data_IF_725914918856
#
_entry.id   IF_725914918856
#
_cell.length_a   1.000
_cell.length_b   1.000
_cell.length_c   1.000
_cell.angle_alpha   90.00
_cell.angle_beta   90.00
_cell.angle_gamma   90.00
#
_symmetry.space_group_name_H-M   'P 1'
#
loop_
_entity.id
_entity.type
_entity.pdbx_description
1 polymer ?
#
# COMPACT_ATOMS: atom_id res chain seq x y z
N UNK A 1 36.10 -39.38 22.09
CA UNK A 1 36.31 -37.83 22.43
C UNK A 1 36.34 -37.15 21.19
N UNK A 2 35.53 -36.68 21.00
CA UNK A 2 35.50 -35.66 19.71
C UNK A 2 36.44 -34.34 19.39
N UNK A 3 37.47 -34.05 19.19
CA UNK A 3 38.12 -32.81 19.37
C UNK A 3 37.31 -31.95 18.36
N UNK A 4 36.66 -30.71 18.69
CA UNK A 4 35.30 -29.29 18.68
C UNK A 4 37.08 -28.68 17.57
N UNK A 5 37.46 -29.14 16.33
CA UNK A 5 37.84 -27.68 15.74
C UNK A 5 37.09 -26.48 15.53
N UNK A 6 37.78 -25.75 16.26
CA UNK A 6 37.26 -23.77 16.39
C UNK A 6 37.27 -23.43 14.89
N UNK A 7 35.88 -23.16 14.43
CA UNK A 7 35.66 -22.30 13.41
C UNK A 7 36.48 -21.27 13.39
N UNK A 8 37.81 -20.63 12.26
CA UNK A 8 38.26 -19.83 12.00
C UNK A 8 37.17 -18.85 12.22
N UNK A 9 36.95 -17.73 12.73
CA UNK A 9 36.34 -16.23 12.49
C UNK A 9 37.20 -15.73 10.98
N UNK A 10 36.24 -15.66 9.92
CA UNK A 10 36.77 -14.92 8.91
C UNK A 10 37.33 -13.85 9.00
N UNK A 11 38.45 -12.95 8.87
CA UNK A 11 39.09 -11.99 8.95
C UNK A 11 38.24 -11.18 8.30
N UNK A 12 37.77 -10.31 8.64
CA UNK A 12 36.58 -8.55 7.89
C UNK A 12 38.14 -8.40 6.36
N UNK A 13 36.82 -8.31 5.03
CA UNK A 13 37.23 -7.37 4.26
C UNK A 13 38.32 -6.38 4.18
N UNK A 14 39.76 -6.26 3.90
CA UNK A 14 40.17 -5.07 3.93
C UNK A 14 39.75 -3.71 3.07
N UNK A 15 39.65 -2.21 4.27
CA UNK A 15 39.00 -1.22 2.96
C UNK A 15 39.75 -1.00 1.81
N UNK A 16 40.15 -1.46 1.46
CA UNK A 16 40.96 -1.45 -0.08
C UNK A 16 40.17 -1.98 -0.88
N UNK A 17 39.46 -3.30 -0.42
CA UNK A 17 38.93 -3.86 -1.77
C UNK A 17 37.07 -3.74 -1.78
N UNK A 18 36.83 -2.97 -1.23
CA UNK A 18 35.54 -2.14 -1.01
C UNK A 18 35.43 -0.96 -2.11
N UNK A 19 36.49 -0.25 -2.44
CA UNK A 19 36.75 0.72 -3.08
C UNK A 19 37.37 0.17 -4.53
N UNK A 20 37.17 -0.89 -4.65
CA UNK A 20 37.98 -1.50 -5.67
C UNK A 20 36.92 -1.55 -6.96
N UNK A 21 36.87 -1.20 -8.00
CA UNK A 21 35.83 -1.36 -9.53
C UNK A 21 36.38 -2.38 -10.27
N UNK A 22 35.50 -3.51 -10.54
CA UNK A 22 36.06 -4.18 -11.06
C UNK A 22 35.97 -4.52 -12.60
N UNK A 23 36.15 -4.68 -13.79
CA UNK A 23 35.73 -4.79 -14.74
C UNK A 23 33.98 -4.97 -14.94
N UNK A 24 33.90 -5.92 -14.87
CA UNK A 24 32.10 -6.69 -14.49
C UNK A 24 31.34 -5.89 -13.98
N UNK A 25 31.63 -5.17 -13.10
CA UNK A 25 30.62 -4.21 -12.56
C UNK A 25 30.94 -2.59 -13.28
N UNK A 26 31.82 -2.05 -13.78
CA UNK A 26 32.48 -0.86 -14.46
C UNK A 26 31.28 -1.26 -15.81
N UNK A 27 31.40 -2.27 -16.53
CA UNK A 27 30.34 -2.69 -17.85
C UNK A 27 29.41 -2.52 -17.51
N UNK A 28 28.80 -3.21 -16.13
CA UNK A 28 27.62 -3.81 -16.14
C UNK A 28 26.53 -2.07 -15.71
N UNK A 29 28.06 -1.23 -14.85
CA UNK A 29 26.98 -0.24 -14.92
C UNK A 29 27.18 1.29 -15.17
N UNK A 30 27.94 0.86 -16.61
CA UNK A 30 28.08 1.77 -17.98
C UNK A 30 26.86 0.96 -18.62
N UNK A 31 26.36 0.28 -18.39
CA UNK A 31 25.43 0.17 -19.68
C UNK A 31 23.84 0.54 -18.86
N UNK A 32 24.16 0.40 -17.22
CA UNK A 32 22.38 0.79 -16.69
C UNK A 32 22.44 2.12 -16.74
N UNK A 33 23.70 3.60 -16.69
CA UNK A 33 23.65 4.26 -16.90
C UNK A 33 23.03 4.93 -18.14
N UNK A 34 23.35 4.25 -19.40
CA UNK A 34 23.43 4.61 -20.56
C UNK A 34 21.69 4.57 -20.25
N UNK A 35 21.29 3.45 -19.98
CA UNK A 35 19.29 2.99 -20.12
C UNK A 35 19.26 3.91 -18.66
N UNK A 36 19.41 4.63 -17.77
CA UNK A 36 18.70 5.50 -17.19
C UNK A 36 18.19 6.96 -18.40
N UNK A 37 19.33 7.64 -18.62
CA UNK A 37 19.65 8.70 -19.57
C UNK A 37 18.88 7.88 -20.61
N UNK A 38 17.94 6.94 -21.29
CA UNK A 38 17.43 6.84 -21.73
C UNK A 38 15.66 6.74 -21.49
N UNK A 39 15.71 6.15 -20.37
CA UNK A 39 14.44 6.30 -18.91
C UNK A 39 14.26 8.03 -18.81
N UNK A 40 15.09 8.43 -19.17
CA UNK A 40 15.23 10.26 -18.69
C UNK A 40 14.48 11.05 -19.72
N UNK A 41 14.68 10.13 -21.19
CA UNK A 41 14.66 10.79 -22.73
C UNK A 41 15.63 11.68 -22.73
N UNK A 42 17.01 11.16 -22.59
CA UNK A 42 18.32 11.73 -23.11
C UNK A 42 19.19 10.57 -23.92
N UNK A 43 20.25 11.16 -24.49
CA UNK A 43 21.00 10.46 -25.32
C UNK A 43 21.77 9.67 -24.61
N UNK A 44 22.14 8.36 -25.05
CA UNK A 44 23.16 7.65 -24.42
C UNK A 44 24.25 7.83 -24.56
N UNK A 45 24.75 8.55 -25.56
CA UNK A 45 25.66 8.93 -25.74
C UNK A 45 26.55 10.24 -24.99
N UNK A 46 25.78 11.17 -24.07
CA UNK A 46 26.47 11.80 -22.90
C UNK A 46 26.98 10.90 -21.83
N UNK A 47 26.61 10.11 -21.42
CA UNK A 47 27.72 9.30 -20.99
C UNK A 47 29.04 8.93 -21.30
N UNK A 48 29.03 9.22 -22.61
CA UNK A 48 30.23 9.03 -23.23
C UNK A 48 31.18 9.86 -22.99
N UNK A 49 30.41 10.99 -22.54
CA UNK A 49 31.38 12.45 -22.69
C UNK A 49 32.18 12.60 -21.39
N UNK A 50 31.66 11.09 -20.54
CA UNK A 50 32.83 11.48 -19.41
C UNK A 50 34.40 10.65 -19.61
N UNK A 51 34.78 11.17 -18.79
CA UNK A 51 36.28 10.69 -18.39
C UNK A 51 36.39 9.20 -18.23
N UNK A 52 37.45 8.72 -18.39
CA UNK A 52 37.06 7.29 -17.19
C UNK A 52 37.57 7.26 -15.88
N UNK A 53 37.96 8.67 -15.76
CA UNK A 53 38.34 9.30 -14.29
C UNK A 53 36.96 9.22 -13.59
N UNK A 54 36.28 10.29 -14.05
CA UNK A 54 34.85 10.43 -13.46
C UNK A 54 33.80 9.36 -13.91
N UNK A 55 33.99 8.13 -14.52
CA UNK A 55 33.24 7.11 -14.40
C UNK A 55 33.43 6.36 -13.23
N UNK A 56 34.80 5.85 -13.00
CA UNK A 56 35.46 5.57 -12.09
C UNK A 56 35.29 6.02 -10.28
N UNK A 57 35.22 7.57 -10.73
CA UNK A 57 34.66 7.94 -9.52
C UNK A 57 33.28 8.39 -9.00
N UNK A 58 32.48 8.03 -10.01
CA UNK A 58 31.22 7.45 -10.07
C UNK A 58 30.20 6.23 -9.35
N UNK A 59 31.09 5.23 -10.09
CA UNK A 59 31.22 4.17 -9.52
C UNK A 59 31.97 3.76 -7.68
N UNK A 60 32.17 4.53 -7.16
CA UNK A 60 33.12 4.60 -5.71
C UNK A 60 31.98 4.56 -4.51
N UNK A 61 30.89 5.44 -5.24
CA UNK A 61 29.28 5.62 -3.71
C UNK A 61 28.56 4.95 -4.47
N UNK A 62 29.17 3.04 -4.07
CA UNK A 62 28.65 2.27 -4.49
C UNK A 62 27.14 2.31 -3.63
N UNK A 63 25.86 2.18 -4.18
CA UNK A 63 24.54 1.59 -3.46
C UNK A 63 24.44 0.19 -3.42
N UNK A 64 24.12 0.10 -1.92
CA UNK A 64 23.46 -1.36 -2.02
C UNK A 64 21.82 -1.48 -2.29
N UNK A 65 21.40 -2.46 -2.59
CA UNK A 65 19.77 -2.87 -2.63
C UNK A 65 19.24 -2.69 -1.26
N UNK A 66 18.05 -1.86 -1.09
CA UNK A 66 17.49 -1.83 -0.23
C UNK A 66 17.55 -2.09 0.73
N UNK A 67 17.25 -2.15 2.08
CA UNK A 67 17.33 -2.85 3.33
C UNK A 67 16.04 -2.64 4.18
N UNK A 68 15.83 -3.68 4.53
CA UNK A 68 14.40 -3.67 5.21
C UNK A 68 14.91 -3.64 6.87
N UNK A 69 14.04 -2.81 7.87
CA UNK A 69 14.32 -3.76 9.30
C UNK A 69 13.16 -2.52 10.03
N UNK A 70 12.94 -2.62 11.57
CA UNK A 70 11.92 -2.11 11.99
C UNK A 70 12.55 -0.54 12.28
N UNK A 71 11.23 0.51 12.07
CA UNK A 71 11.51 1.39 12.80
C UNK A 71 11.73 1.63 14.36
N UNK A 72 13.24 1.90 14.88
CA UNK A 72 13.19 2.20 15.88
C UNK A 72 12.22 2.78 16.98
N UNK A 73 11.82 1.98 17.68
CA UNK A 73 10.32 2.10 18.75
C UNK A 73 9.55 1.92 18.01
N UNK A 74 9.17 0.71 17.20
CA UNK A 74 7.33 0.40 16.69
C UNK A 74 7.88 -1.24 16.89
N UNK A 75 6.61 -1.92 16.84
CA UNK A 75 6.92 -3.18 17.34
C UNK A 75 6.62 -3.90 15.62
N UNK A 76 7.41 -4.14 14.86
CA UNK A 76 7.22 -4.59 13.74
C UNK A 76 7.62 -6.60 13.99
N UNK A 77 7.00 -7.10 13.62
CA UNK A 77 7.04 -8.81 13.15
C UNK A 77 8.37 -9.39 12.34
N UNK A 78 9.04 -10.14 13.19
CA UNK A 78 10.81 -9.98 12.42
C UNK A 78 10.15 -11.10 10.81
N UNK A 79 9.04 -11.52 10.99
CA UNK A 79 8.74 -12.69 10.13
C UNK A 79 8.21 -11.71 9.29
N UNK A 80 7.37 -10.31 9.26
CA UNK A 80 7.25 -9.34 8.38
C UNK A 80 7.85 -8.89 7.58
N UNK A 81 8.89 -8.39 8.56
CA UNK A 81 10.16 -7.83 7.72
C UNK A 81 11.21 -8.46 7.29
N UNK A 82 11.01 -10.12 6.83
CA UNK A 82 11.54 -10.51 6.45
C UNK A 82 11.01 -11.21 4.72
N UNK A 83 9.31 -11.30 4.87
CA UNK A 83 8.29 -11.33 4.04
C UNK A 83 8.37 -9.73 3.00
N UNK A 84 8.27 -9.16 3.74
CA UNK A 84 8.03 -7.84 2.96
C UNK A 84 9.65 -7.84 1.95
N UNK A 85 10.72 -7.49 2.64
CA UNK A 85 12.21 -7.96 1.46
C UNK A 85 12.01 -8.60 1.02
N UNK A 86 11.48 -10.03 1.12
CA UNK A 86 11.68 -11.25 -0.13
C UNK A 86 10.79 -10.50 -0.90
N UNK A 87 9.75 -10.29 -0.72
CA UNK A 87 8.67 -9.89 -1.89
C UNK A 87 8.76 -8.81 -3.14
N UNK A 88 9.47 -7.86 -2.01
CA UNK A 88 10.20 -6.72 -2.50
C UNK A 88 11.44 -6.79 -3.52
N UNK A 89 11.99 -7.39 -2.89
CA UNK A 89 12.96 -8.14 -3.79
C UNK A 89 13.12 -8.72 -5.27
N UNK A 90 12.03 -9.78 -4.98
CA UNK A 90 11.35 -10.51 -6.55
C UNK A 90 10.53 -9.67 -7.26
N UNK A 91 9.81 -8.61 -6.88
CA UNK A 91 9.64 -7.62 -7.41
C UNK A 91 10.41 -6.65 -8.16
N UNK A 92 11.64 -6.69 -7.76
CA UNK A 92 12.67 -5.46 -8.18
C UNK A 92 13.56 -5.75 -8.81
N UNK A 93 13.42 -7.54 -9.05
CA UNK A 93 14.48 -7.93 -9.64
C UNK A 93 13.88 -8.63 -11.35
N UNK A 94 12.22 -9.02 -10.94
CA UNK A 94 11.49 -9.43 -12.48
C UNK A 94 10.69 -8.22 -12.73
N UNK A 95 10.66 -7.03 -12.33
CA UNK A 95 9.64 -5.79 -13.06
C UNK A 95 11.14 -5.16 -13.11
N UNK A 96 10.00 -4.29 -14.62
CA UNK A 96 11.12 -3.38 -15.63
C UNK A 96 10.84 -2.10 -15.12
N UNK A 97 11.89 -0.94 -15.06
CA UNK A 97 11.32 0.38 -14.29
C UNK A 97 11.16 0.99 -16.27
N UNK A 98 10.37 2.05 -16.45
CA UNK A 98 9.73 2.54 -17.46
C UNK A 98 9.74 1.48 -18.68
N UNK A 99 10.28 1.98 -20.10
CA UNK A 99 9.86 0.67 -21.43
C UNK A 99 10.40 -0.77 -20.70
N UNK A 100 9.99 -1.59 -21.06
CA UNK A 100 9.38 -3.12 -20.74
C UNK A 100 10.98 -3.23 -21.78
N UNK A 101 11.62 -2.17 -23.04
CA UNK A 101 12.52 -2.87 -24.28
C UNK A 101 13.64 -2.58 -23.34
N UNK A 102 13.85 -1.84 -22.74
CA UNK A 102 15.02 -1.28 -22.20
C UNK A 102 15.73 -2.55 -21.10
N UNK A 103 15.44 -3.21 -20.71
CA UNK A 103 15.28 -4.53 -20.27
C UNK A 103 15.96 -4.00 -18.60
N UNK A 104 15.58 -2.83 -18.60
CA UNK A 104 16.51 -2.07 -16.95
C UNK A 104 15.21 -2.92 -15.59
N UNK A 105 15.98 -3.55 -14.79
CA UNK A 105 15.29 -3.70 -13.92
C UNK A 105 15.10 -2.55 -12.80
N UNK A 106 13.81 -2.74 -12.11
CA UNK A 106 14.21 -2.36 -10.45
C UNK A 106 15.29 -1.99 -9.78
N UNK A 107 15.85 -3.47 -9.54
CA UNK A 107 17.09 -3.53 -9.01
C UNK A 107 18.53 -2.99 -9.68
N UNK A 108 18.29 -3.10 -10.72
CA UNK A 108 19.90 -2.43 -11.44
C UNK A 108 19.63 -1.05 -11.53
N UNK A 109 18.11 -0.47 -11.50
CA UNK A 109 18.00 1.14 -11.51
C UNK A 109 18.45 1.54 -9.71
N UNK A 110 17.60 0.98 -8.70
CA UNK A 110 17.90 1.68 -7.52
C UNK A 110 19.54 1.50 -6.61
N UNK A 111 20.45 0.68 -7.59
CA UNK A 111 21.51 0.20 -7.15
C UNK A 111 22.70 0.70 -7.79
N UNK A 112 22.42 1.06 -9.50
CA UNK A 112 23.36 1.72 -10.35
C UNK A 112 23.05 2.97 -10.99
N UNK A 113 21.68 2.95 -11.64
CA UNK A 113 21.05 3.97 -11.77
C UNK A 113 20.68 5.34 -11.04
N UNK A 114 20.04 4.68 -9.74
CA UNK A 114 20.09 6.13 -8.72
C UNK A 114 21.26 6.35 -7.95
N UNK A 115 22.56 5.36 -8.40
CA UNK A 115 23.99 6.27 -7.81
C UNK A 115 24.63 7.15 -8.62
N UNK A 116 24.23 6.80 -10.10
CA UNK A 116 24.53 7.46 -11.79
C UNK A 116 23.79 8.97 -11.09
N UNK A 117 22.34 9.31 -10.73
CA UNK A 117 21.79 9.89 -10.84
C UNK A 117 22.02 11.43 -9.70
N UNK A 118 22.00 10.30 -8.63
CA UNK A 118 22.83 11.45 -7.34
C UNK A 118 24.09 11.74 -7.51
N UNK A 119 25.07 10.92 -8.01
CA UNK A 119 26.23 11.32 -8.35
C UNK A 119 26.35 12.75 -9.24
N UNK A 120 25.17 12.73 -10.29
CA UNK A 120 25.37 13.92 -11.60
C UNK A 120 24.70 14.79 -10.43
N UNK A 121 23.25 15.00 -9.40
CA UNK A 121 22.70 15.79 -9.08
C UNK A 121 23.72 16.63 -8.34
N UNK A 122 25.10 15.64 -7.46
CA UNK A 122 25.71 16.44 -6.29
C UNK A 122 26.90 17.39 -6.95
N UNK A 123 27.10 16.89 -8.33
CA UNK A 123 28.48 17.43 -9.39
C UNK A 123 28.06 18.43 -9.71
N UNK A 124 26.76 18.57 -9.91
CA UNK A 124 25.93 20.12 -10.42
C UNK A 124 25.99 20.84 -9.55
N UNK A 125 25.77 20.70 -8.45
CA UNK A 125 25.48 21.81 -7.32
C UNK A 125 27.03 21.73 -6.64
N UNK A 126 28.06 21.40 -7.01
CA UNK A 126 29.01 21.52 -6.45
C UNK A 126 30.36 22.27 -7.28
N UNK A 127 30.12 21.70 -9.19
CA UNK A 127 31.30 22.49 -9.75
C UNK A 127 30.22 23.37 -10.17
N UNK A 128 29.85 24.30 -10.46
CA UNK A 128 29.17 25.17 -11.89
C UNK A 128 30.05 25.90 -12.16
N UNK A 129 31.78 25.77 -12.27
CA UNK A 129 32.31 26.25 -13.09
C UNK A 129 33.89 25.16 -13.77
N UNK A 130 33.56 23.56 -13.84
CA UNK A 130 33.84 22.57 -14.35
C UNK A 130 33.65 22.71 -16.39
N UNK A 131 34.59 22.23 -16.65
CA UNK A 131 34.29 21.69 -18.43
C UNK A 131 33.18 21.07 -18.23
N UNK A 132 32.79 20.89 -17.69
CA UNK A 132 31.71 19.65 -18.11
C UNK A 132 30.44 19.68 -16.97
N UNK A 133 30.43 21.17 -16.88
CA UNK A 133 29.30 21.90 -15.89
C UNK A 133 28.04 21.83 -16.76
N UNK A 134 27.72 22.24 -18.08
CA UNK A 134 26.62 22.06 -18.55
C UNK A 134 26.84 20.45 -19.10
N UNK A 135 27.20 19.62 -19.15
CA UNK A 135 26.50 18.55 -19.07
C UNK A 135 26.30 17.85 -17.64
N UNK A 136 26.61 18.34 -16.40
CA UNK A 136 26.28 17.82 -15.24
C UNK A 136 24.81 18.55 -15.38
N UNK A 137 24.35 19.75 -15.79
CA UNK A 137 22.87 21.00 -15.58
C UNK A 137 22.40 19.90 -16.48
N UNK A 138 22.66 19.53 -17.61
CA UNK A 138 21.60 18.77 -18.89
C UNK A 138 20.71 17.75 -18.34
N UNK A 139 21.84 16.65 -17.72
CA UNK A 139 21.11 15.49 -16.92
C UNK A 139 20.89 15.51 -15.43
N UNK A 140 21.03 16.37 -14.78
CA UNK A 140 20.90 16.81 -13.46
C UNK A 140 19.20 17.22 -13.21
N UNK A 141 18.92 18.50 -14.53
CA UNK A 141 17.60 18.73 -14.01
C UNK A 141 16.60 17.58 -14.67
N UNK A 142 16.94 16.81 -15.65
CA UNK A 142 16.13 15.73 -15.88
C UNK A 142 16.07 14.29 -15.10
N UNK A 143 17.40 14.58 -13.81
CA UNK A 143 17.25 13.64 -12.45
C UNK A 143 16.20 14.07 -11.77
N UNK A 144 16.56 15.27 -11.39
CA UNK A 144 15.77 16.05 -10.42
C UNK A 144 14.09 15.78 -10.42
N UNK A 145 13.67 15.33 -12.08
CA UNK A 145 12.11 15.60 -12.50
C UNK A 145 11.55 14.01 -11.87
N UNK A 146 12.86 13.01 -12.38
CA UNK A 146 12.64 11.52 -12.12
C UNK A 146 13.12 11.30 -10.96
N UNK A 147 13.54 11.71 -9.74
CA UNK A 147 14.27 11.34 -8.61
C UNK A 147 13.51 11.95 -6.98
N UNK A 148 12.47 12.84 -7.27
CA UNK A 148 11.95 13.74 -6.49
C UNK A 148 10.91 13.34 -5.52
N UNK A 149 10.47 12.16 -5.82
CA UNK A 149 9.17 11.21 -4.76
C UNK A 149 8.07 12.13 -5.72
N UNK A 150 7.79 12.57 -6.32
CA UNK A 150 6.73 12.61 -6.88
C UNK A 150 5.86 12.22 -7.39
N UNK A 151 4.85 12.36 -8.33
CA UNK A 151 3.67 11.67 -9.44
C UNK A 151 4.36 10.86 -10.45
N UNK A 152 5.73 11.97 -10.69
CA UNK A 152 6.47 11.53 -12.03
C UNK A 152 7.62 11.00 -11.77
N UNK A 153 7.55 10.27 -10.39
CA UNK A 153 9.17 9.84 -9.95
C UNK A 153 9.21 8.27 -10.64
N UNK A 154 10.29 7.43 -10.80
CA UNK A 154 10.63 6.65 -11.46
C UNK A 154 10.63 5.70 -10.77
N UNK A 155 10.63 6.00 -8.71
CA UNK A 155 10.84 4.89 -8.32
C UNK A 155 8.94 4.70 -8.01
N UNK A 156 7.84 5.88 -7.55
CA UNK A 156 6.85 5.70 -7.58
C UNK A 156 6.15 4.40 -8.01
N UNK A 157 6.34 3.62 -8.48
CA UNK A 157 4.96 2.08 -8.95
C UNK A 157 6.24 1.12 -8.08
N UNK A 158 7.21 1.45 -7.59
CA UNK A 158 7.86 0.46 -6.67
C UNK A 158 7.21 1.04 -5.01
N UNK A 159 7.09 2.20 -4.21
CA UNK A 159 6.56 2.15 -3.29
C UNK A 159 5.27 2.08 -3.39
N UNK A 160 4.47 2.07 -4.59
CA UNK A 160 2.77 1.92 -4.48
C UNK A 160 2.96 -0.38 -4.33
N UNK A 161 3.53 -0.47 -4.79
CA UNK A 161 3.56 -1.90 -4.82
C UNK A 161 3.72 -1.95 -3.06
N UNK A 162 4.97 -1.47 -2.32
CA UNK A 162 5.47 -1.43 -1.20
C UNK A 162 3.98 -1.02 0.00
N UNK A 163 3.46 -0.18 -0.61
CA UNK A 163 2.30 0.41 0.09
C UNK A 163 0.81 -0.98 0.09
N UNK A 164 1.21 -1.14 -1.18
CA UNK A 164 0.34 -2.59 -1.36
C UNK A 164 0.38 -3.53 -0.38
N UNK A 165 1.39 -4.21 -0.38
CA UNK A 165 1.68 -5.27 0.78
C UNK A 165 1.58 -5.08 2.03
N UNK A 166 2.15 -4.10 2.45
CA UNK A 166 1.57 -3.15 3.92
C UNK A 166 0.52 -3.17 4.26
N UNK A 167 -0.33 -2.93 3.49
CA UNK A 167 -1.79 -2.56 3.41
C UNK A 167 -2.99 -4.31 3.56
N UNK A 168 -2.31 -5.03 3.16
CA UNK A 168 -2.18 -6.27 3.47
C UNK A 168 -2.08 -6.86 4.96
N UNK A 169 -0.85 -6.01 5.86
CA UNK A 169 -0.66 -6.74 6.52
C UNK A 169 -1.48 -5.48 7.52
N UNK A 170 -2.08 -4.60 7.30
CA UNK A 170 -2.64 -3.50 7.99
C UNK A 170 -3.81 -4.10 8.57
N UNK A 171 -4.48 -3.91 9.34
CA UNK A 171 -5.52 -3.84 10.31
C UNK A 171 -6.47 -3.27 11.31
N UNK A 172 -7.65 -2.69 11.43
CA UNK A 172 -7.66 -1.49 12.23
C UNK A 172 -8.06 -2.06 13.26
N UNK A 173 -8.72 -3.25 13.36
CA UNK A 173 -8.86 -4.08 14.81
C UNK A 173 -7.55 -4.12 15.71
N UNK A 174 -6.39 -4.02 15.12
CA UNK A 174 -5.20 -4.34 15.83
C UNK A 174 -4.15 -3.07 15.19
N UNK A 175 -3.71 -3.40 14.06
CA UNK A 175 -1.96 -2.36 13.74
C UNK A 175 -2.33 -2.13 12.16
N UNK A 176 -1.94 -1.00 11.80
CA UNK A 176 -1.95 -0.60 10.44
C UNK A 176 -0.15 -0.23 10.50
N UNK A 177 0.51 -0.36 9.05
CA UNK A 177 1.64 -1.01 8.83
C UNK A 177 1.88 0.40 7.67
N UNK A 178 3.69 0.81 7.75
CA UNK A 178 3.70 2.22 6.99
C UNK A 178 4.82 1.89 6.87
N UNK A 179 5.78 2.69 6.06
CA UNK A 179 6.82 2.65 6.39
C UNK A 179 7.67 4.15 6.05
N UNK A 180 9.06 4.66 6.10
CA UNK A 180 10.03 5.91 6.21
C UNK A 180 11.12 5.01 5.44
N UNK A 181 11.68 6.00 4.85
CA UNK A 181 12.61 6.11 4.07
C UNK A 181 13.89 6.63 4.72
N UNK A 182 14.88 6.29 5.40
CA UNK A 182 16.14 6.57 5.82
C UNK A 182 17.74 5.77 5.01
N UNK A 183 18.64 7.39 4.84
CA UNK A 183 19.80 7.24 4.30
C UNK A 183 21.12 6.42 5.04
N UNK A 184 21.43 5.41 4.89
CA UNK A 184 22.76 5.16 6.19
C UNK A 184 23.66 4.35 5.40
N UNK A 185 25.25 4.28 5.58
CA UNK A 185 25.85 3.62 4.88
C UNK A 185 25.70 2.42 5.52
N UNK A 186 26.37 1.10 4.93
CA UNK A 186 26.04 -0.33 5.33
C UNK A 186 26.89 -0.77 6.61
N UNK A 187 26.63 -1.31 7.67
CA UNK A 187 27.45 -1.75 8.54
C UNK A 187 28.62 -2.49 8.27
N UNK A 188 28.98 -2.90 6.82
CA UNK A 188 29.94 -4.20 6.73
C UNK A 188 30.85 -3.60 5.41
N UNK A 189 30.20 -2.49 4.40
CA UNK A 189 31.04 -2.43 3.76
C UNK A 189 31.04 -0.40 3.47
N UNK A 190 31.50 0.62 3.26
CA UNK A 190 31.26 1.66 2.82
C UNK A 190 30.76 1.57 1.25
N UNK A 191 29.30 1.26 1.68
CA UNK A 191 28.15 1.80 0.70
C UNK A 191 26.87 2.21 1.19
N UNK A 192 26.58 3.09 0.43
CA UNK A 192 25.25 4.30 0.65
C UNK A 192 23.74 3.00 0.70
N UNK A 193 23.61 2.98 1.38
CA UNK A 193 21.49 2.32 1.09
C UNK A 193 20.37 2.80 1.46
N UNK A 194 19.30 2.55 0.84
CA UNK A 194 18.30 3.32 1.39
C UNK A 194 17.45 1.96 2.35
N UNK A 195 17.75 2.79 3.84
CA UNK A 195 16.83 1.54 4.55
C UNK A 195 15.16 1.96 4.45
N UNK A 196 14.61 1.04 3.85
CA UNK A 196 12.85 1.16 4.27
C UNK A 196 12.46 0.61 5.76
N UNK A 197 12.22 1.66 6.42
CA UNK A 197 12.15 0.86 8.07
C UNK A 197 10.43 1.16 8.21
N UNK A 198 10.49 -0.19 8.05
CA UNK A 198 8.66 -0.43 8.64
C UNK A 198 7.96 0.33 9.41
N UNK A 199 7.03 0.92 9.21
CA UNK A 199 6.66 1.37 10.70
C UNK A 199 5.16 0.26 11.06
N UNK A 200 5.12 0.29 12.81
CA UNK A 200 3.68 -0.03 13.20
C UNK A 200 2.98 0.49 13.90
N UNK A 201 1.61 0.97 13.98
CA UNK A 201 0.86 1.84 14.61
C UNK A 201 -0.33 1.33 14.96
N UNK A 202 -0.65 0.76 16.65
CA UNK A 202 -1.76 0.44 17.04
C UNK A 202 -2.86 1.32 16.79
N UNK A 203 -4.26 1.05 16.52
CA UNK A 203 -5.52 1.53 16.02
C UNK A 203 -6.18 2.19 17.60
N UNK A 204 -6.06 3.21 18.02
CA UNK A 204 -6.86 3.81 19.22
C UNK A 204 -7.91 2.92 19.69
N UNK A 205 -8.05 2.16 20.45
CA UNK A 205 -9.66 1.76 20.80
C UNK A 205 -10.22 1.72 21.90
N UNK A 206 -11.12 2.21 21.34
CA UNK A 206 -12.37 2.94 22.48
C UNK A 206 -13.99 2.27 22.50
N UNK A 207 -14.08 2.46 23.67
CA UNK A 207 -15.53 1.51 24.06
C UNK A 207 -16.73 2.50 23.91
N UNK A 208 -17.71 2.20 23.34
CA UNK A 208 -18.93 3.60 22.88
C UNK A 208 -20.04 2.41 23.10
N UNK A 209 -21.01 3.15 23.60
CA UNK A 209 -22.69 2.35 24.12
C UNK A 209 -23.35 2.19 23.28
N UNK A 210 -23.97 1.42 23.00
CA UNK A 210 -24.77 1.14 22.24
C UNK A 210 -25.77 0.24 22.21
N UNK A 211 -27.30 0.49 22.22
CA UNK A 211 -28.25 -0.27 22.94
C UNK A 211 -27.80 -1.13 23.92
N UNK A 212 -27.40 0.08 25.06
CA UNK A 212 -27.09 -0.17 26.56
C UNK A 212 -25.82 -1.38 26.43
N UNK A 213 -24.91 -1.92 25.59
CA UNK A 213 -23.64 -2.47 25.74
C UNK A 213 -22.59 -1.57 25.26
N UNK A 214 -21.58 -2.15 25.88
CA UNK A 214 -20.50 -1.58 25.72
C UNK A 214 -20.10 -2.14 24.34
N UNK A 215 -19.27 -1.36 23.47
CA UNK A 215 -18.71 -1.93 22.03
C UNK A 215 -17.43 -1.44 21.95
N UNK A 216 -16.25 -2.06 21.15
CA UNK A 216 -15.17 -1.88 21.05
C UNK A 216 -15.20 -1.09 19.70
N UNK A 217 -14.54 0.29 19.46
CA UNK A 217 -14.41 0.48 18.37
C UNK A 217 -12.91 1.17 18.19
N UNK A 218 -12.45 1.16 17.16
CA UNK A 218 -11.07 1.34 16.75
C UNK A 218 -11.50 2.63 15.57
N UNK A 219 -10.26 3.42 16.20
CA UNK A 219 -10.09 4.93 15.10
C UNK A 219 -9.76 4.63 14.38
N UNK A 220 -10.02 5.17 13.07
CA UNK A 220 -10.05 5.03 11.43
C UNK A 220 -8.34 5.96 11.16
N UNK A 221 -7.57 5.51 10.72
CA UNK A 221 -6.06 6.06 10.31
C UNK A 221 -5.61 5.68 9.28
N UNK A 222 -4.75 6.02 8.73
CA UNK A 222 -3.73 5.83 7.56
C UNK A 222 -2.26 5.86 7.64
N UNK A 223 -1.16 4.99 7.96
CA UNK A 223 -0.28 4.91 8.06
C UNK A 223 -0.11 5.79 6.65
N UNK A 224 0.88 6.24 7.15
CA UNK A 224 1.39 7.18 5.78
C UNK A 224 2.97 6.46 5.27
N UNK A 225 2.71 6.90 4.00
CA UNK A 225 3.94 6.43 3.14
C UNK A 225 5.10 7.41 2.99
N UNK A 226 6.18 7.31 3.29
CA UNK A 226 7.01 8.44 3.14
C UNK A 226 6.76 10.04 3.91
N UNK A 227 6.17 9.74 4.89
CA UNK A 227 6.11 10.49 6.03
C UNK A 227 5.59 9.81 7.55
N UNK A 228 6.66 10.90 7.99
CA UNK A 228 7.16 9.97 9.68
C UNK A 228 5.61 9.68 10.38
N UNK A 229 4.62 10.77 10.48
CA UNK A 229 3.37 11.18 10.92
C UNK A 229 2.79 10.06 10.86
N UNK A 230 1.16 9.81 11.84
CA UNK A 230 0.02 8.84 11.00
C UNK A 230 -0.81 10.00 10.88
N UNK A 231 -1.49 9.56 9.72
CA UNK A 231 -3.05 10.52 9.43
C UNK A 231 -3.87 10.27 10.11
N UNK A 232 -4.50 10.03 11.03
CA UNK A 232 -6.10 9.71 11.87
C UNK A 232 -7.02 10.41 10.50
N UNK A 233 -7.84 9.59 10.56
CA UNK A 233 -8.91 10.11 9.47
C UNK A 233 -9.99 10.36 10.56
N UNK A 234 -10.39 12.03 10.52
CA UNK A 234 -11.31 12.57 11.22
C UNK A 234 -12.23 13.05 9.70
N UNK A 235 -13.50 13.88 10.09
CA UNK A 235 -14.35 13.88 9.26
C UNK A 235 -15.43 15.75 9.35
N UNK A 236 -15.13 16.63 8.68
CA UNK A 236 -15.82 18.18 9.46
C UNK A 236 -16.88 17.78 9.53
N UNK A 237 -17.52 18.90 10.94
CA UNK A 237 -18.81 18.97 11.35
C UNK A 237 -19.91 18.81 10.61
N UNK A 238 -19.43 19.77 9.77
CA UNK A 238 -20.46 20.75 8.86
C UNK A 238 -21.01 19.43 7.48
N UNK A 239 -20.27 18.30 7.61
CA UNK A 239 -20.21 16.98 6.46
C UNK A 239 -21.68 16.20 7.19
N UNK A 240 -21.26 15.95 8.34
CA UNK A 240 -22.57 14.95 8.90
C UNK A 240 -23.92 15.87 10.11
N UNK A 241 -23.42 17.42 9.84
CA UNK A 241 -24.59 18.04 10.63
C UNK A 241 -25.05 19.33 9.56
N UNK A 242 -25.38 18.93 8.26
CA UNK A 242 -25.91 20.16 7.62
C UNK A 242 -26.54 21.12 8.19
N UNK A 243 -26.15 22.09 7.89
CA UNK A 243 -26.19 23.71 8.27
C UNK A 243 -25.75 24.08 9.54
N UNK A 244 -24.87 23.13 9.91
CA UNK A 244 -23.81 23.79 10.58
C UNK A 244 -22.53 24.52 10.21
N UNK A 245 -22.19 25.57 10.88
CA UNK A 245 -20.90 26.21 9.92
C UNK A 245 -19.86 25.86 10.89
N UNK A 246 -19.59 24.78 12.01
CA UNK A 246 -18.72 24.95 12.83
C UNK A 246 -17.35 24.35 11.85
N UNK A 247 -16.27 24.36 12.34
CA UNK A 247 -14.67 24.34 11.80
C UNK A 247 -14.58 23.10 12.40
N UNK A 248 -15.10 22.47 13.57
CA UNK A 248 -14.97 21.58 13.65
C UNK A 248 -14.46 19.91 13.18
N UNK A 249 -13.74 19.09 13.28
CA UNK A 249 -13.21 17.81 13.25
C UNK A 249 -13.93 16.88 13.52
N UNK A 250 -14.78 15.82 13.37
CA UNK A 250 -15.36 14.64 14.10
C UNK A 250 -14.62 13.50 14.10
N UNK A 251 -13.57 12.74 14.75
CA UNK A 251 -12.87 11.41 14.87
C UNK A 251 -14.02 10.54 14.32
N UNK A 252 -13.35 9.59 13.64
CA UNK A 252 -13.98 8.26 13.30
C UNK A 252 -13.46 7.12 13.55
N UNK A 253 -14.43 6.03 14.09
CA UNK A 253 -14.14 4.85 14.38
C UNK A 253 -15.19 4.00 13.93
N UNK A 254 -14.74 2.84 13.85
CA UNK A 254 -15.57 1.43 13.29
C UNK A 254 -15.67 0.36 14.43
N UNK A 255 -16.67 -0.10 14.56
CA UNK A 255 -16.83 -1.10 15.58
C UNK A 255 -16.31 -2.48 15.09
N UNK A 256 -15.75 -2.94 15.87
CA UNK A 256 -15.15 -4.67 15.64
C UNK A 256 -16.32 -5.04 14.93
N UNK A 257 -17.80 -5.42 15.04
CA UNK A 257 -18.55 -6.36 14.36
C UNK A 257 -18.54 -5.19 13.21
N UNK A 258 -18.25 -4.01 12.72
CA UNK A 258 -18.51 -3.87 11.53
C UNK A 258 -17.49 -4.25 10.72
N UNK A 259 -16.05 -4.36 11.05
CA UNK A 259 -14.88 -4.98 10.79
C UNK A 259 -15.07 -6.71 9.64
N UNK A 260 -15.92 -7.24 10.88
CA UNK A 260 -16.20 -8.17 10.59
C UNK A 260 -17.44 -8.37 9.43
N UNK A 261 -18.17 -7.73 9.43
CA UNK A 261 -19.35 -7.61 8.33
C UNK A 261 -19.11 -6.62 6.95
N UNK A 262 -17.60 -6.39 7.04
CA UNK A 262 -16.96 -6.18 5.57
C UNK A 262 -16.52 -7.36 5.05
N UNK A 263 -15.65 -8.01 6.16
CA UNK A 263 -14.92 -9.32 5.46
C UNK A 263 -15.98 -10.26 4.87
N UNK A 264 -17.38 -10.36 5.50
CA UNK A 264 -18.42 -11.44 5.07
C UNK A 264 -18.81 -10.98 4.10
N UNK A 265 -19.08 -9.53 3.58
CA UNK A 265 -20.31 -9.25 2.25
C UNK A 265 -19.37 -8.52 1.49
N UNK A 266 -18.25 -8.07 1.51
CA UNK A 266 -16.98 -7.79 0.94
C UNK A 266 -15.97 -8.67 0.40
N UNK A 267 -16.45 -10.15 0.39
CA UNK A 267 -15.68 -11.38 0.41
C UNK A 267 -14.93 -11.37 -0.64
N UNK A 268 -14.95 -10.88 -1.24
CA UNK A 268 -14.07 -10.88 -3.05
C UNK A 268 -12.96 -10.31 -2.65
N UNK A 269 -13.14 -9.60 -2.24
CA UNK A 269 -12.05 -7.96 -1.45
C UNK A 269 -10.94 -8.38 -0.34
N UNK A 270 -9.83 -8.05 -0.95
CA UNK A 270 -8.80 -8.56 -0.36
C UNK A 270 -9.05 -7.48 1.05
N UNK A 271 -7.90 -7.59 1.88
CA UNK A 271 -7.92 -6.72 3.42
C UNK A 271 -7.57 -5.23 2.98
N UNK A 272 -6.28 -4.88 1.78
CA UNK A 272 -6.04 -3.62 1.70
C UNK A 272 -7.38 -2.60 0.83
N UNK A 273 -8.18 -3.62 -0.05
CA UNK A 273 -9.10 -2.96 -0.94
C UNK A 273 -10.15 -2.71 -0.21
N UNK A 274 -10.87 -3.67 0.90
CA UNK A 274 -11.37 -3.21 1.81
C UNK A 274 -11.43 -1.63 3.00
N UNK A 275 -9.83 -1.56 3.28
CA UNK A 275 -9.34 -0.68 3.92
C UNK A 275 -9.58 0.71 2.96
N UNK A 276 -9.04 0.71 1.90
CA UNK A 276 -8.94 1.47 0.96
C UNK A 276 -10.25 2.27 0.78
N UNK A 277 -10.98 1.23 0.80
CA UNK A 277 -12.94 1.37 0.16
C UNK A 277 -13.27 2.69 1.57
N UNK A 278 -13.17 1.61 2.83
CA UNK A 278 -13.19 2.39 4.05
C UNK A 278 -12.84 3.78 4.12
N UNK A 279 -11.88 3.82 4.11
CA UNK A 279 -11.56 5.47 3.91
C UNK A 279 -11.65 6.77 3.21
N UNK A 280 -11.72 6.09 1.84
CA UNK A 280 -12.09 6.75 0.54
C UNK A 280 -13.96 6.95 0.79
N UNK A 281 -14.48 5.97 1.52
CA UNK A 281 -16.25 6.59 1.80
C UNK A 281 -16.02 7.40 2.94
N UNK A 282 -15.63 7.71 3.85
CA UNK A 282 -15.35 8.93 4.66
C UNK A 282 -14.84 9.66 4.49
N UNK A 283 -13.86 10.24 3.48
CA UNK A 283 -13.24 11.17 3.27
C UNK A 283 -13.94 11.65 2.30
N UNK A 284 -13.87 11.10 0.94
CA UNK A 284 -14.82 11.59 -0.01
C UNK A 284 -16.35 11.57 0.08
N UNK A 285 -16.80 11.02 -0.01
CA UNK A 285 -18.34 10.58 -0.09
C UNK A 285 -19.47 11.66 0.60
N UNK A 286 -20.45 12.33 0.57
CA UNK A 286 -21.19 12.85 1.15
C UNK A 286 -22.00 11.97 2.66
N UNK A 287 -22.83 12.25 3.47
CA UNK A 287 -23.34 11.65 4.59
C UNK A 287 -24.44 12.15 4.09
N UNK A 288 -25.20 10.44 3.25
CA UNK A 288 -26.72 10.15 3.11
C UNK A 288 -27.87 9.44 4.52
N UNK A 289 -29.43 9.27 3.93
CA UNK A 289 -29.81 8.93 4.91
C UNK A 289 -30.83 7.78 4.13
N UNK A 290 -30.82 6.72 5.08
CA UNK A 290 -31.20 5.26 4.80
C UNK A 290 -32.21 5.91 5.19
N UNK A 291 -33.49 5.01 4.71
CA UNK A 291 -35.00 4.60 4.92
C UNK A 291 -35.47 4.26 6.21
N UNK A 292 -34.51 3.91 7.00
CA UNK A 292 -34.44 3.88 8.68
C UNK A 292 -34.28 5.37 9.19
N UNK A 293 -33.94 6.55 8.31
CA UNK A 293 -33.41 7.87 9.01
C UNK A 293 -31.87 7.85 9.77
N UNK A 294 -31.43 6.99 9.43
CA UNK A 294 -29.88 6.74 9.83
C UNK A 294 -29.10 7.42 8.96
N UNK A 295 -28.13 8.18 9.16
CA UNK A 295 -27.60 8.72 8.39
C UNK A 295 -26.23 7.62 8.09
N UNK A 296 -25.86 7.98 6.64
CA UNK A 296 -24.53 6.62 6.31
C UNK A 296 -23.36 7.50 5.13
N UNK A 297 -22.32 6.82 5.11
CA UNK A 297 -21.74 7.39 4.57
C UNK A 297 -21.86 6.14 3.30
N UNK A 298 -21.75 6.79 1.59
CA UNK A 298 -21.45 5.79 0.45
C UNK A 298 -20.37 5.17 0.42
N UNK A 299 -20.56 3.87 0.17
CA UNK A 299 -19.24 3.42 -0.47
C UNK A 299 -18.90 2.84 -1.42
N UNK A 300 -17.86 3.42 -2.56
CA UNK A 300 -17.82 3.34 -3.51
C UNK A 300 -16.89 2.76 -4.63
N UNK A 301 -16.82 1.39 -5.17
CA UNK A 301 -15.57 1.22 -5.67
C UNK A 301 -14.98 2.10 -6.93
N UNK A 302 -13.71 2.12 -7.25
CA UNK A 302 -12.93 2.70 -7.75
C UNK A 302 -13.55 2.98 -9.64
N UNK A 303 -14.74 2.97 -10.07
CA UNK A 303 -15.90 3.22 -11.19
C UNK A 303 -16.78 4.03 -10.51
N UNK A 304 -16.97 5.05 -8.85
CA UNK A 304 -17.60 5.61 -8.52
C UNK A 304 -19.10 4.72 -8.57
N UNK A 305 -19.05 3.34 -8.45
CA UNK A 305 -20.30 2.56 -8.18
C UNK A 305 -20.63 2.34 -6.85
N UNK A 306 -22.02 2.73 -5.91
CA UNK A 306 -22.00 2.71 -4.34
C UNK A 306 -22.28 0.38 -4.59
N UNK A 307 -20.99 0.25 -3.51
CA UNK A 307 -21.53 -1.47 -3.39
C UNK A 307 -21.72 -1.67 -1.79
N UNK A 308 -21.51 -0.36 -0.98
CA UNK A 308 -21.83 -0.36 0.38
C UNK A 308 -22.61 0.83 0.80
N UNK A 309 -23.20 0.63 1.86
CA UNK A 309 -23.40 1.97 2.88
C UNK A 309 -22.86 1.45 4.43
N UNK A 310 -22.32 2.78 4.97
CA UNK A 310 -21.71 2.54 6.36
C UNK A 310 -22.41 3.28 6.91
N UNK A 311 -23.67 3.07 7.46
CA UNK A 311 -24.56 3.51 8.84
C UNK A 311 -23.50 3.71 9.65
N UNK A 312 -23.51 5.09 10.54
CA UNK A 312 -23.18 5.84 11.86
C UNK A 312 -23.80 6.31 12.85
N UNK A 313 -23.49 6.24 14.19
CA UNK A 313 -24.01 7.28 14.84
C UNK A 313 -23.10 8.54 15.29
N UNK A 314 -23.50 9.79 16.18
CA UNK A 314 -22.17 10.65 16.91
C UNK A 314 -22.60 10.32 18.08
N UNK A 315 -21.67 9.63 18.80
CA UNK A 315 -21.80 10.15 20.24
C UNK A 315 -20.39 10.89 20.57
N UNK A 316 -20.04 11.52 21.79
CA UNK A 316 -19.17 12.48 22.29
C UNK A 316 -17.86 12.87 21.24
N UNK A 317 -18.42 13.50 20.21
CA UNK A 317 -17.89 14.20 19.22
C UNK A 317 -16.81 13.49 18.21
N UNK A 318 -17.63 11.92 18.25
CA UNK A 318 -17.17 10.72 17.46
C UNK A 318 -18.34 10.54 16.46
N UNK A 319 -17.82 10.05 15.21
CA UNK A 319 -18.68 9.16 14.09
C UNK A 319 -18.18 7.81 14.62
N UNK A 320 -19.49 6.70 14.72
CA UNK A 320 -18.97 5.90 15.22
C UNK A 320 -19.91 4.90 13.74
N UNK A 321 -19.31 4.25 12.99
CA UNK A 321 -19.52 3.10 11.76
C UNK A 321 -19.66 2.21 12.72
N UNK A 322 -21.36 1.71 12.93
CA UNK A 322 -21.87 0.70 13.03
C UNK A 322 -22.06 -0.63 12.85
N UNK A 323 -21.78 -0.44 10.96
CA UNK A 323 -21.87 -2.07 10.70
C UNK A 323 -21.50 -1.88 8.86
N UNK A 324 -21.53 -2.95 8.14
CA UNK A 324 -21.24 -2.51 6.47
C UNK A 324 -22.71 -2.86 5.91
N UNK A 325 -23.36 -2.27 5.17
CA UNK A 325 -24.57 -3.05 4.70
C UNK A 325 -24.21 -3.05 3.16
N UNK A 326 -24.48 -4.25 2.57
CA UNK A 326 -24.32 -3.98 1.32
C UNK A 326 -25.17 -3.28 0.35
N UNK A 327 -24.94 -2.74 -0.74
CA UNK A 327 -26.37 -2.09 -1.53
C UNK A 327 -27.89 -2.91 -1.41
N UNK A 328 -27.60 -4.25 -1.80
CA UNK A 328 -28.44 -4.98 -2.02
C UNK A 328 -29.63 -5.26 -0.56
N UNK A 329 -29.16 -4.54 0.47
CA UNK A 329 -29.52 -4.76 1.44
C UNK A 329 -30.81 -3.57 1.94
N UNK A 330 -32.23 -3.91 2.72
CA UNK A 330 -33.72 -3.40 1.93
C UNK A 330 -33.49 -2.46 2.96
N UNK A 331 -32.67 -2.23 3.88
CA UNK A 331 -32.61 -0.70 4.88
C UNK A 331 -32.48 0.16 3.39
N UNK A 332 -31.44 -0.02 2.40
CA UNK A 332 -30.54 0.85 1.40
C UNK A 332 -31.94 1.39 0.81
N UNK A 333 -31.69 2.48 0.18
CA UNK A 333 -32.80 3.01 -0.95
C UNK A 333 -32.71 2.14 -2.34
N UNK A 334 -31.18 1.69 -2.26
CA UNK A 334 -31.42 0.93 -3.24
C UNK A 334 -31.77 -0.58 -3.54
N UNK A 335 -31.72 -1.16 -2.00
CA UNK A 335 -32.22 -2.40 -1.83
C UNK A 335 -33.41 -2.68 -1.44
N UNK A 336 -34.42 -1.82 -0.94
CA UNK A 336 -35.46 -1.65 -1.08
C UNK A 336 -36.29 -1.89 -2.22
N UNK A 337 -35.75 -1.10 -3.43
CA UNK A 337 -36.22 -1.14 -4.59
C UNK A 337 -35.96 -2.80 -5.24
N UNK A 338 -34.77 -3.10 -5.15
CA UNK A 338 -34.79 -4.44 -5.37
C UNK A 338 -35.60 -5.45 -4.44
N UNK A 339 -35.74 -5.49 -3.65
CA UNK A 339 -36.68 -6.36 -2.73
C UNK A 339 -38.06 -6.26 -3.34
N UNK A 340 -38.83 -4.97 -3.54
CA UNK A 340 -39.95 -4.28 -4.18
C UNK A 340 -40.01 -5.28 -5.58
N UNK A 341 -39.16 -5.30 -6.46
CA UNK A 341 -38.97 -5.97 -7.57
C UNK A 341 -38.81 -7.45 -7.28
N UNK A 342 -38.00 -7.68 -6.76
CA UNK A 342 -38.04 -9.31 -6.35
C UNK A 342 -39.48 -9.85 -6.00
N UNK A 343 -39.87 -8.66 -5.26
CA UNK A 343 -41.48 -9.48 -3.85
C UNK A 343 -40.36 -10.18 -2.91
N UNK A 344 -39.06 -9.98 -2.97
CA UNK A 344 -38.53 -10.85 -1.13
C UNK A 344 -38.16 -10.03 -0.13
N UNK A 345 -38.26 -11.07 0.93
CA UNK A 345 -37.83 -9.93 1.88
C UNK A 345 -36.52 -10.22 2.74
N UNK A 346 -36.20 -9.55 3.74
CA UNK A 346 -34.70 -9.39 3.99
C UNK A 346 -34.23 -11.27 4.01
N UNK A 347 -34.63 -11.68 4.86
CA UNK A 347 -34.06 -12.97 5.20
C UNK A 347 -33.98 -13.84 4.19
N UNK A 348 -34.50 -13.80 2.88
CA UNK A 348 -34.73 -14.71 1.69
C UNK A 348 -33.59 -14.16 0.78
N UNK A 349 -32.97 -12.87 0.84
CA UNK A 349 -32.12 -12.29 0.47
C UNK A 349 -30.49 -13.13 0.73
N UNK A 350 -30.66 -12.92 2.21
CA UNK A 350 -29.65 -13.37 2.68
C UNK A 350 -29.33 -14.55 2.91
N UNK A 351 -30.53 -15.65 2.80
CA UNK A 351 -30.64 -17.19 2.80
C UNK A 351 -30.04 -17.41 1.03
N UNK A 352 -30.40 -16.33 -0.01
CA UNK A 352 -29.57 -16.51 -1.23
C UNK A 352 -27.99 -16.03 -1.11
N UNK A 353 -27.75 -15.33 -0.28
CA UNK A 353 -26.32 -15.24 -0.18
C UNK A 353 -26.31 -13.70 -0.59
N UNK A 354 -27.51 -12.99 -1.66
CA UNK A 354 -27.15 -11.78 -2.33
C UNK A 354 -26.66 -10.40 -1.45
N UNK A 355 -26.69 -10.81 -0.02
CA UNK A 355 -26.16 -9.89 1.01
C UNK A 355 -23.91 -9.96 0.98
N UNK A 356 -24.04 -10.68 -0.09
CA UNK A 356 -22.21 -11.02 -0.54
C UNK A 356 -22.26 -10.46 -2.05
N UNK A 357 -21.18 -9.62 -2.28
CA UNK A 357 -20.06 -9.30 -3.33
C UNK A 357 -20.05 -10.59 -4.04
N UNK A 358 -19.40 -11.67 -4.09
CA UNK A 358 -19.52 -13.19 -4.72
C UNK A 358 -20.64 -13.45 -5.56
N UNK A 359 -21.67 -13.15 -4.66
CA UNK A 359 -22.60 -13.63 -5.27
C UNK A 359 -23.06 -13.18 -6.64
N UNK A 360 -22.75 -11.94 -6.63
CA UNK A 360 -23.14 -10.64 -7.93
C UNK A 360 -22.23 -11.30 -8.89
N UNK A 361 -21.02 -11.55 -8.51
CA UNK A 361 -19.54 -11.73 -9.14
C UNK A 361 -19.80 -13.30 -10.00
N UNK A 362 -20.27 -14.47 -9.18
CA UNK A 362 -20.62 -15.74 -9.70
C UNK A 362 -21.72 -16.62 -10.28
N UNK A 363 -22.59 -15.58 -9.74
CA UNK A 363 -23.81 -16.01 -10.41
C UNK A 363 -23.93 -15.63 -12.31
N UNK A 364 -24.59 -16.80 -12.44
CA UNK A 364 -24.57 -16.56 -14.64
C UNK A 364 -26.47 -15.84 -14.40
N UNK A 365 -26.17 -14.78 -14.18
CA UNK A 365 -27.60 -13.97 -14.45
C UNK A 365 -28.74 -14.52 -15.70
N UNK A 366 -28.12 -14.95 -17.10
CA UNK A 366 -28.76 -15.54 -18.00
C UNK A 366 -29.41 -16.71 -17.32
N UNK A 367 -29.10 -17.54 -16.62
CA UNK A 367 -30.07 -18.75 -16.32
C UNK A 367 -30.93 -18.41 -15.21
N UNK A 368 -31.50 -16.75 -14.51
CA UNK A 368 -32.15 -16.66 -13.67
C UNK A 368 -32.54 -15.02 -14.00
N UNK A 369 -33.79 -15.07 -15.34
CA UNK A 369 -33.92 -14.50 -15.95
C UNK A 369 -34.78 -13.51 -15.00
N UNK A 370 -35.45 -13.72 -14.07
CA UNK A 370 -36.50 -12.44 -13.23
C UNK A 370 -35.15 -12.00 -12.49
N UNK A 371 -34.44 -12.35 -11.94
CA UNK A 371 -33.01 -11.78 -10.88
C UNK A 371 -32.26 -11.08 -12.07
N UNK A 372 -31.71 -11.46 -12.96
CA UNK A 372 -31.26 -10.55 -14.38
C UNK A 372 -32.08 -8.85 -14.36
N UNK A 373 -33.46 -9.21 -14.87
CA UNK A 373 -34.17 -8.33 -14.74
C UNK A 373 -34.06 -7.25 -13.88
N UNK A 374 -34.13 -7.88 -12.59
CA UNK A 374 -34.78 -6.89 -11.39
C UNK A 374 -33.31 -6.22 -11.03
N UNK A 375 -32.03 -6.86 -11.90
CA UNK A 375 -30.42 -5.64 -11.67
C UNK A 375 -30.81 -5.05 -12.25
N UNK A 376 -30.75 -5.03 -13.55
CA UNK A 376 -30.92 -4.04 -14.37
C UNK A 376 -31.78 -2.89 -14.65
N UNK A 377 -33.11 -3.68 -14.00
CA UNK A 377 -34.31 -2.30 -13.73
C UNK A 377 -33.81 -1.72 -12.42
N UNK A 378 -32.62 -1.92 -11.64
CA UNK A 378 -32.25 -1.64 -10.40
C UNK A 378 -31.01 -0.88 -10.90
N UNK A 379 -30.23 -0.76 -11.69
CA UNK A 379 -29.02 -0.05 -11.97
C UNK A 379 -27.97 -0.84 -11.58
N UNK A 380 -27.75 -2.12 -11.01
CA UNK A 380 -27.23 -3.04 -10.22
C UNK A 380 -26.07 -3.69 -11.24
N UNK A 381 -26.35 -3.54 -12.29
CA UNK A 381 -24.96 -4.41 -13.22
C UNK A 381 -24.13 -4.14 -13.12
N UNK A 382 -23.70 -2.93 -12.45
CA UNK A 382 -22.01 -3.05 -12.34
C UNK A 382 -21.70 -3.96 -11.26
N UNK A 383 -22.45 -4.32 -10.23
CA UNK A 383 -21.87 -5.59 -9.28
C UNK A 383 -20.80 -7.24 -10.05
N UNK A 384 -21.87 -7.11 -11.13
CA UNK A 384 -21.16 -8.39 -12.06
C UNK A 384 -20.02 -8.25 -12.95
N UNK A 385 -19.67 -6.88 -12.86
CA UNK A 385 -18.17 -6.66 -13.69
C UNK A 385 -17.36 -6.20 -12.71
N UNK A 386 -17.59 -6.36 -11.39
CA UNK A 386 -16.99 -4.85 -10.49
C UNK A 386 -15.23 -5.15 -10.49
N UNK A 387 -14.36 -4.55 -11.01
CA UNK A 387 -12.99 -4.56 -11.21
C UNK A 387 -11.99 -3.99 -10.19
N UNK A 388 -11.38 -4.85 -9.62
CA UNK A 388 -10.29 -4.63 -8.70
C UNK A 388 -10.23 -3.29 -8.70
N UNK A 389 -9.50 -2.62 -7.74
CA UNK A 389 -9.07 -1.13 -7.54
C UNK A 389 -7.80 -1.28 -7.74
N UNK A 390 -7.32 -2.27 -7.20
CA UNK A 390 -5.68 -2.72 -7.21
C UNK A 390 -5.42 -3.63 -8.67
N UNK A 391 -5.62 -3.16 -10.36
CA UNK A 391 -5.60 -4.50 -11.31
C UNK A 391 -4.44 -4.70 -10.83
N UNK A 392 -3.66 -5.81 -11.04
CA UNK A 392 -2.70 -6.25 -10.24
C UNK A 392 -2.21 -6.17 -11.99
N UNK A 393 -0.49 -5.53 -11.50
CA UNK A 393 0.09 -5.51 -13.04
C UNK A 393 0.22 -7.17 -13.16
N UNK A 394 0.06 -7.36 -14.88
CA UNK A 394 -0.46 -8.62 -15.24
C UNK A 394 0.71 -9.54 -14.76
N UNK A 395 2.17 -9.34 -14.66
CA UNK A 395 2.95 -10.50 -13.97
C UNK A 395 2.84 -10.64 -12.66
N UNK A 396 1.91 -9.90 -11.31
CA UNK A 396 2.08 -10.53 -9.97
C UNK A 396 0.52 -11.52 -9.92
N UNK A 397 0.21 -12.53 -10.69
CA UNK A 397 -0.41 -13.07 -10.28
C UNK A 397 0.18 -14.47 -9.59
N UNK A 398 1.93 -14.67 -9.62
CA UNK A 398 2.52 -15.53 -8.39
C UNK A 398 1.92 -15.10 -6.98
N UNK A 399 1.74 -13.63 -6.59
CA UNK A 399 1.39 -13.53 -5.33
C UNK A 399 -0.15 -13.63 -4.81
N UNK A 400 -0.88 -13.94 -5.58
CA UNK A 400 -2.14 -14.20 -5.00
C UNK A 400 -2.13 -15.51 -4.40
N UNK A 401 -1.15 -16.75 -4.73
CA UNK A 401 -1.12 -17.98 -3.81
C UNK A 401 0.06 -17.26 -2.57
N UNK A 402 0.71 -16.24 -2.52
CA UNK A 402 1.09 -16.41 -1.43
C UNK A 402 0.50 -15.89 0.05
N UNK A 403 -0.53 -14.97 -0.79
CA UNK A 403 -1.77 -13.91 0.17
C UNK A 403 -2.56 -15.27 0.67
N UNK A 404 -2.86 -16.10 0.06
CA UNK A 404 -3.63 -17.09 0.40
C UNK A 404 -2.86 -17.97 1.26
N UNK A 405 -1.21 -18.22 1.34
CA UNK A 405 -0.71 -19.11 2.42
C UNK A 405 -0.79 -18.19 3.85
N UNK A 406 -0.18 -16.74 3.95
CA UNK A 406 -0.56 -16.18 4.82
C UNK A 406 -1.32 -16.13 5.52
N UNK A 407 -2.69 -15.47 4.95
CA UNK A 407 -4.29 -15.91 5.17
C UNK A 407 -4.82 -17.25 5.59
N UNK A 408 -4.09 -18.16 5.26
CA UNK A 408 -4.45 -19.73 6.22
C UNK A 408 -3.70 -20.16 7.63
N UNK A 409 -2.76 -18.85 7.94
CA UNK A 409 -2.45 -19.16 9.13
C UNK A 409 -2.41 -17.99 9.53
N UNK A 410 -3.92 -17.45 9.92
CA UNK A 410 -4.59 -16.48 10.80
C UNK A 410 -4.34 -16.77 12.04
N UNK A 411 -3.68 -16.72 12.79
CA UNK A 411 -3.14 -17.07 14.10
C UNK A 411 -4.47 -16.72 14.97
N UNK A 412 -4.60 -17.58 15.49
CA UNK A 412 -6.15 -18.00 16.61
C UNK A 412 -6.22 -16.69 17.39
N UNK A 413 -7.20 -16.98 17.76
CA UNK A 413 -7.06 -15.86 19.45
C UNK A 413 -5.53 -15.86 20.40
N UNK A 414 -5.86 -17.29 20.22
CA UNK A 414 -5.05 -18.23 21.45
C UNK A 414 -3.24 -17.91 21.12
N UNK A 415 -3.11 -17.88 19.74
CA UNK A 415 -1.83 -17.30 19.45
C UNK A 415 -1.39 -15.75 20.08
N UNK A 416 -2.52 -14.63 19.64
CA UNK A 416 -2.09 -13.31 19.39
C UNK A 416 -2.48 -13.72 21.29
N UNK A 417 -3.36 -14.16 22.02
CA UNK A 417 -3.11 -13.88 23.69
C UNK A 417 -1.75 -14.60 24.31
N UNK A 418 -1.20 -15.82 23.66
CA UNK A 418 0.35 -16.23 23.89
C UNK A 418 0.98 -15.39 23.74
N UNK A 419 1.19 -14.48 22.69
CA UNK A 419 1.90 -13.07 22.34
C UNK A 419 1.74 -12.35 23.52
N UNK A 420 0.85 -12.23 24.16
CA UNK A 420 0.45 -11.13 25.24
C UNK A 420 0.44 -11.28 26.68
N UNK A 421 0.41 -12.58 27.00
CA UNK A 421 1.13 -13.51 27.96
C UNK A 421 2.41 -13.98 27.81
N UNK A 422 3.01 -13.84 26.72
CA UNK A 422 4.53 -13.55 27.10
C UNK A 422 5.21 -12.55 27.38
N UNK A 423 4.62 -11.41 27.20
CA UNK A 423 5.18 -9.93 27.63
C UNK A 423 5.25 -9.33 28.61
N UNK A 424 3.56 -10.05 29.62
CA UNK A 424 3.43 -9.41 30.90
C UNK A 424 3.64 -10.84 32.01
#
# INVERSE_FOLDING_TARGET
>A
MAKNKKKKKPQPPSLKRDYEVTKTYFDKFSEVARKTLQLMNLDPALYNKFTKKQKIEMMRAKFAAPHFEAKPGHEVPRHYIKFIQKESTEYMEHIKIGDPSLGLSYYDYLTMGSQFGNFINAKCNEKQNCEQAELYRIISEHVQIYEDFGDNSLIMPYFRYLRHILGHLSQFNYRMYGFELDWKETKTRFMLAVFIQITAIECEKRNFIFKDKKRPAFRLLMANFMKPEVTYIDTPYHKVFKNNTSNKFLQIYIQSHALLRMKERLDTLNLNERNILLISSVVLNDVIKLETGRSAFEMHDSNQNIIAYLPFVVQDDCVIILTVLPVTNPTTPIGKKLCETLKATKEELEICGMDKLSYFLLTDFDKIPRLKHAIELNNLTYLTELQSIIQPLENIQRTKGISASIFQTEYSNADVLSEIEGKY
#
